data_IF_775129281555
#
_entry.id   IF_775129281555
#
_cell.length_a   1.000
_cell.length_b   1.000
_cell.length_c   1.000
_cell.angle_alpha   90.00
_cell.angle_beta   90.00
_cell.angle_gamma   90.00
#
_symmetry.space_group_name_H-M   'P 1'
#
loop_
_entity.id
_entity.type
_entity.pdbx_description
1 polymer ?
#
# COMPACT_ATOMS: atom_id res chain seq x y z
N UNK A 1 -13.27 -6.65 9.72
CA UNK A 1 -13.45 -7.82 8.57
C UNK A 1 -12.55 -7.11 7.08
N UNK A 2 -11.83 -8.97 6.92
CA UNK A 2 -10.97 -8.36 5.77
C UNK A 2 -11.83 -8.35 4.70
N UNK A 3 -11.61 -7.44 3.67
CA UNK A 3 -12.61 -7.11 1.99
C UNK A 3 -11.24 -7.68 1.23
N UNK A 4 -11.88 -7.80 0.01
CA UNK A 4 -11.38 -7.53 -1.90
C UNK A 4 -10.43 -6.30 -1.27
N UNK A 5 -9.28 -6.24 -1.98
CA UNK A 5 -8.40 -5.58 -1.99
C UNK A 5 -7.00 -5.07 -0.47
N UNK A 6 -7.18 -5.79 0.94
CA UNK A 6 -6.59 -5.94 1.45
C UNK A 6 -5.89 -6.70 1.80
N UNK A 7 -4.42 -6.75 2.70
CA UNK A 7 -3.69 -6.69 2.53
C UNK A 7 -3.84 -7.69 3.68
N UNK A 8 -2.81 -9.15 4.05
CA UNK A 8 -2.77 -9.88 5.22
C UNK A 8 -1.86 -10.77 5.32
N UNK A 9 -1.33 -10.49 6.54
CA UNK A 9 -0.04 -11.72 6.55
C UNK A 9 -0.89 -12.95 7.54
N UNK A 10 0.08 -13.76 7.08
CA UNK A 10 0.01 -15.22 7.28
C UNK A 10 0.32 -15.85 8.17
N UNK A 11 0.46 -16.44 9.13
CA UNK A 11 1.05 -17.35 9.85
C UNK A 11 0.72 -18.49 9.79
N UNK A 12 2.16 -19.27 9.96
CA UNK A 12 2.47 -20.56 10.14
C UNK A 12 2.90 -21.04 11.41
N UNK A 13 2.44 -21.77 11.81
CA UNK A 13 3.23 -22.39 13.25
C UNK A 13 3.57 -21.11 13.98
N UNK A 14 2.85 -20.15 14.06
CA UNK A 14 2.53 -19.19 14.92
C UNK A 14 3.82 -18.19 14.61
N UNK A 15 4.70 -18.12 13.62
CA UNK A 15 5.13 -17.64 12.72
C UNK A 15 4.92 -16.66 11.39
N UNK A 16 5.03 -15.31 11.37
CA UNK A 16 4.84 -14.74 9.96
C UNK A 16 5.37 -15.39 9.05
N UNK A 17 4.54 -15.90 8.23
CA UNK A 17 4.96 -16.43 7.20
C UNK A 17 5.24 -15.74 5.63
N UNK A 18 4.54 -14.92 4.98
CA UNK A 18 4.09 -14.59 4.15
C UNK A 18 2.79 -13.02 4.05
N UNK A 19 3.14 -12.20 3.32
CA UNK A 19 1.84 -11.16 2.41
C UNK A 19 1.51 -11.88 1.39
N UNK A 20 0.01 -11.69 1.52
CA UNK A 20 -0.58 -11.83 0.77
C UNK A 20 -2.12 -10.84 0.43
N UNK A 21 -2.43 -10.31 -0.66
CA UNK A 21 -4.14 -9.57 -1.16
C UNK A 21 -4.64 -10.02 -1.76
N UNK A 22 -6.43 -10.01 -0.82
CA UNK A 22 -7.41 -10.43 -1.10
C UNK A 22 -7.75 -10.09 -2.44
N UNK A 23 -7.77 -10.94 -3.16
CA UNK A 23 -8.15 -11.03 -4.91
C UNK A 23 -9.81 -10.67 -5.11
N UNK A 24 -10.10 -11.76 -4.25
CA UNK A 24 -11.76 -12.16 -4.10
C UNK A 24 -12.61 -13.10 -3.01
N UNK A 25 -13.23 -12.35 -2.65
CA UNK A 25 -13.94 -13.49 -1.67
C UNK A 25 -15.52 -14.06 -2.17
N UNK A 26 -15.70 -15.13 -2.42
CA UNK A 26 -16.91 -15.71 -3.06
C UNK A 26 -17.75 -16.97 -1.89
N UNK A 27 -18.46 -17.06 -2.38
CA UNK A 27 -19.55 -18.01 -1.53
C UNK A 27 -18.92 -19.75 -2.19
N UNK A 28 -18.55 -20.63 -1.27
CA UNK A 28 -18.58 -22.04 -1.54
C UNK A 28 -20.05 -22.95 -1.71
N UNK A 29 -20.00 -23.92 -2.42
CA UNK A 29 -21.07 -24.71 -1.96
C UNK A 29 -21.89 -25.03 -0.74
N UNK A 30 -20.65 -24.97 0.42
CA UNK A 30 -20.81 -25.26 1.58
C UNK A 30 -21.60 -23.73 2.51
N UNK A 31 -22.69 -24.35 3.05
CA UNK A 31 -22.62 -22.68 4.02
C UNK A 31 -21.60 -22.46 4.47
N UNK A 32 -21.79 -20.93 4.61
CA UNK A 32 -20.29 -20.16 5.47
C UNK A 32 -18.66 -20.44 5.36
N UNK A 33 -18.78 -20.98 4.35
CA UNK A 33 -17.39 -21.51 3.29
C UNK A 33 -17.23 -20.70 2.18
N UNK A 34 -16.06 -19.76 1.67
CA UNK A 34 -15.62 -19.09 0.65
C UNK A 34 -14.47 -19.33 0.23
N UNK A 35 -14.81 -19.11 -1.11
CA UNK A 35 -13.11 -19.10 -2.12
C UNK A 35 -12.92 -17.85 -2.05
N UNK A 36 -11.29 -17.77 -1.08
CA UNK A 36 -11.18 -16.84 -0.87
C UNK A 36 -9.48 -16.83 -1.54
N UNK A 37 -9.45 -15.80 -3.16
CA UNK A 37 -8.45 -15.79 -3.70
C UNK A 37 -7.23 -15.23 -3.11
N UNK A 38 -6.14 -15.49 -3.15
CA UNK A 38 -5.19 -14.71 -2.57
C UNK A 38 -3.87 -14.43 -3.44
N UNK A 39 -3.19 -13.25 -3.80
CA UNK A 39 -2.47 -12.91 -4.43
C UNK A 39 -0.96 -12.80 -3.37
N UNK A 40 -0.37 -14.33 -3.71
CA UNK A 40 1.07 -14.03 -2.62
C UNK A 40 2.09 -12.90 -3.01
N UNK A 41 2.77 -12.36 -1.98
CA UNK A 41 3.33 -11.03 -2.59
C UNK A 41 4.85 -11.49 -2.11
N UNK A 42 4.75 -12.52 -2.86
CA UNK A 42 6.59 -13.10 -2.70
C UNK A 42 6.96 -12.68 -4.44
N UNK A 43 8.69 -13.39 -4.62
CA UNK A 43 9.37 -13.06 -6.09
C UNK A 43 9.42 -15.13 -5.83
N UNK A 44 9.15 -15.50 -7.48
CA UNK A 44 7.96 -14.94 -8.40
C UNK A 44 6.41 -14.37 -7.25
N UNK A 45 5.46 -13.66 -8.14
CA UNK A 45 4.37 -13.64 -7.87
C UNK A 45 3.47 -15.05 -7.69
N UNK A 46 2.91 -15.37 -7.64
CA UNK A 46 1.48 -16.05 -7.72
C UNK A 46 0.35 -16.43 -6.69
N UNK A 47 -0.46 -16.95 -7.34
CA UNK A 47 -2.17 -16.71 -6.57
C UNK A 47 -2.54 -18.16 -6.02
N UNK A 48 -2.94 -18.28 -4.75
CA UNK A 48 -3.72 -19.08 -4.26
C UNK A 48 -5.09 -19.04 -4.04
N UNK A 49 -6.00 -19.98 -4.25
CA UNK A 49 -7.18 -20.01 -4.02
C UNK A 49 -7.73 -21.13 -2.51
N UNK A 50 -7.98 -20.04 -1.90
CA UNK A 50 -8.56 -21.52 -0.02
C UNK A 50 -9.62 -21.41 -0.04
N UNK A 51 -10.36 -22.42 0.32
CA UNK A 51 -11.71 -22.64 0.46
C UNK A 51 -11.60 -22.31 2.39
N UNK A 52 -11.83 -21.30 3.15
CA UNK A 52 -11.92 -21.02 4.33
C UNK A 52 -13.45 -20.62 4.24
N UNK A 53 -13.68 -20.59 5.88
CA UNK A 53 -14.88 -19.52 6.76
C UNK A 53 -14.36 -18.65 6.52
N UNK A 54 -15.71 -17.53 7.04
CA UNK A 54 -15.92 -16.38 7.31
C UNK A 54 -14.86 -15.57 8.33
N UNK A 55 -15.03 -16.25 9.34
CA UNK A 55 -14.37 -16.32 10.72
C UNK A 55 -12.54 -16.64 10.30
N UNK A 56 -12.09 -17.77 9.78
CA UNK A 56 -10.75 -17.79 9.51
C UNK A 56 -10.05 -16.24 8.86
N UNK A 57 -10.69 -15.86 7.30
CA UNK A 57 -10.55 -14.79 6.60
C UNK A 57 -10.29 -13.35 7.86
N UNK A 58 -10.89 -13.48 8.57
CA UNK A 58 -11.02 -12.49 9.64
C UNK A 58 -10.35 -12.89 10.72
N UNK A 59 -9.25 -14.15 10.86
CA UNK A 59 -7.98 -14.08 11.48
C UNK A 59 -8.22 -14.94 12.95
N UNK A 60 -9.76 -15.77 12.76
CA UNK A 60 -9.46 -17.11 13.53
C UNK A 60 -8.31 -18.14 13.05
N UNK A 61 -8.20 -18.87 14.19
CA UNK A 61 -7.24 -19.71 13.73
C UNK A 61 -7.79 -20.77 13.02
N UNK A 62 -7.15 -21.25 12.46
CA UNK A 62 -7.39 -22.66 11.72
C UNK A 62 -6.28 -23.47 11.55
N UNK A 63 -6.27 -25.00 10.67
CA UNK A 63 -5.31 -26.18 10.48
C UNK A 63 -5.57 -26.34 9.23
N UNK A 64 -4.26 -26.12 8.57
CA UNK A 64 -4.19 -26.56 7.28
C UNK A 64 -3.24 -27.78 6.94
N UNK A 65 -3.68 -28.79 6.77
CA UNK A 65 -2.35 -30.14 6.77
C UNK A 65 -2.04 -30.75 8.11
N UNK A 66 -3.14 -30.18 9.22
CA UNK A 66 -2.32 -30.31 10.49
C UNK A 66 -1.38 -29.31 11.04
N UNK A 67 -1.05 -28.25 10.61
CA UNK A 67 0.00 -27.27 10.93
C UNK A 67 -1.20 -26.32 11.37
N UNK A 68 -1.06 -25.14 12.37
CA UNK A 68 -2.09 -23.72 12.54
C UNK A 68 -1.56 -22.88 12.37
N UNK A 69 -2.26 -22.82 11.52
CA UNK A 69 -2.52 -20.87 10.59
C UNK A 69 -3.56 -19.76 10.77
N UNK A 70 -3.07 -18.77 10.47
CA UNK A 70 -3.89 -17.47 10.94
C UNK A 70 -3.93 -16.63 9.86
N UNK A 71 -4.64 -15.79 9.86
CA UNK A 71 -4.76 -14.36 8.49
C UNK A 71 -4.46 -13.01 9.75
N UNK A 72 -3.84 -12.30 9.21
CA UNK A 72 -3.97 -11.02 9.85
C UNK A 72 -4.26 -9.71 9.14
N UNK A 73 -5.03 -8.86 9.45
CA UNK A 73 -5.16 -7.86 7.98
C UNK A 73 -3.84 -6.78 8.75
N UNK A 74 -3.35 -6.36 7.88
CA UNK A 74 -2.42 -5.95 7.92
C UNK A 74 -3.30 -4.01 8.16
N UNK A 75 -3.06 -3.29 8.77
CA UNK A 75 -3.12 -1.65 8.38
C UNK A 75 -1.62 -1.18 8.55
N UNK A 76 -1.97 0.06 7.83
CA UNK A 76 -0.79 0.93 7.40
C UNK A 76 -0.69 1.52 8.88
N UNK A 77 0.45 2.13 9.28
CA UNK A 77 0.89 3.14 10.05
C UNK A 77 0.47 4.18 10.21
N UNK A 78 0.09 4.88 11.09
CA UNK A 78 -0.65 6.51 10.74
C UNK A 78 0.13 7.13 10.18
N UNK A 79 0.04 7.77 9.09
CA UNK A 79 0.58 9.05 8.43
C UNK A 79 1.26 9.98 9.73
N UNK A 80 2.80 9.86 9.60
CA UNK A 80 3.44 11.65 10.02
C UNK A 80 3.16 12.67 9.90
N UNK A 81 2.05 13.61 10.18
CA UNK A 81 1.60 14.36 9.43
C UNK A 81 2.88 15.22 9.36
N UNK A 82 3.32 14.97 7.86
CA UNK A 82 4.79 15.90 7.58
C UNK A 82 3.56 17.39 7.33
N UNK A 83 4.29 17.99 8.68
CA UNK A 83 3.50 19.52 8.43
C UNK A 83 4.40 20.14 7.81
N UNK A 84 4.79 20.24 6.34
CA UNK A 84 5.03 20.98 5.88
C UNK A 84 5.54 22.56 5.98
N UNK A 85 5.89 23.36 6.95
CA UNK A 85 5.42 24.30 7.52
C UNK A 85 5.73 25.32 6.35
N UNK A 86 4.63 25.53 5.58
CA UNK A 86 4.34 26.91 4.50
C UNK A 86 2.69 26.39 4.17
N UNK A 87 1.85 26.76 4.72
CA UNK A 87 0.92 27.91 4.01
C UNK A 87 0.49 28.78 4.65
N UNK A 88 0.79 29.92 4.12
CA UNK A 88 0.03 31.15 4.22
C UNK A 88 -0.53 31.53 3.42
N UNK A 89 -2.14 31.19 3.70
CA UNK A 89 -3.00 31.64 2.34
C UNK A 89 -4.50 31.50 3.31
N UNK A 90 -5.00 31.93 4.58
CA UNK A 90 -6.33 32.78 4.39
C UNK A 90 -6.34 33.87 4.08
N UNK A 91 -6.84 34.13 3.07
CA UNK A 91 -7.40 35.75 2.84
C UNK A 91 -8.66 35.55 2.42
N UNK A 92 -9.45 35.94 3.13
CA UNK A 92 -11.04 36.41 2.97
C UNK A 92 -11.43 37.81 2.54
N UNK A 93 -10.99 38.10 1.02
CA UNK A 93 -12.22 39.86 0.38
C UNK A 93 -11.54 40.53 1.29
N UNK A 94 -11.30 41.42 -0.25
CA UNK A 94 -11.34 43.20 -0.14
C UNK A 94 -10.36 43.33 -1.49
N UNK A 95 -11.01 44.00 -2.52
CA UNK A 95 -10.93 44.93 -3.31
C UNK A 95 -9.60 45.80 -3.58
N UNK A 96 -9.09 45.77 -4.77
CA UNK A 96 -8.71 46.75 -5.61
C UNK A 96 -7.42 47.85 -5.11
N UNK A 97 -6.43 48.33 -6.14
CA UNK A 97 -5.65 49.07 -6.98
C UNK A 97 -4.78 48.36 -7.38
N UNK A 98 -4.47 49.29 -8.94
CA UNK A 98 -3.32 48.84 -10.10
C UNK A 98 -1.71 48.94 -10.03
N UNK A 99 -1.46 48.49 -9.97
CA UNK A 99 -0.15 49.25 -11.44
C UNK A 99 1.04 47.79 -11.44
N UNK A 100 1.09 47.79 -13.00
CA UNK A 100 2.26 46.76 -13.28
C UNK A 100 3.27 48.16 -13.59
N UNK A 101 4.80 47.49 -14.23
CA UNK A 101 5.48 46.49 -13.96
C UNK A 101 7.23 47.21 -13.74
N UNK A 102 7.90 46.56 -13.08
CA UNK A 102 9.69 46.85 -13.11
C UNK A 102 10.28 45.86 -12.77
N UNK A 103 10.95 44.91 -13.52
CA UNK A 103 12.05 44.21 -13.72
C UNK A 103 12.86 44.35 -12.29
N UNK A 104 13.51 43.07 -12.50
CA UNK A 104 15.37 42.49 -12.68
C UNK A 104 15.22 41.24 -12.01
N UNK A 105 16.10 39.60 -12.11
CA UNK A 105 17.13 39.87 -11.68
C UNK A 105 17.58 37.92 -10.89
N UNK A 106 18.17 37.00 -11.76
CA UNK A 106 18.86 35.73 -10.97
C UNK A 106 18.20 34.61 -10.54
N UNK A 107 17.90 33.82 -11.18
CA UNK A 107 18.45 32.48 -11.11
C UNK A 107 19.60 32.33 -10.08
N UNK A 108 20.58 30.94 -9.61
CA UNK A 108 19.67 29.48 -9.49
C UNK A 108 20.50 28.70 -8.44
N UNK A 109 19.54 28.06 -7.72
CA UNK A 109 20.42 26.78 -7.12
C UNK A 109 19.88 25.92 -7.52
N UNK A 110 20.79 25.22 -8.37
CA UNK A 110 20.78 23.91 -9.27
C UNK A 110 20.41 22.67 -8.50
N UNK A 111 19.10 22.37 -8.44
CA UNK A 111 18.66 20.46 -8.33
C UNK A 111 19.90 19.73 -9.53
N UNK A 112 20.63 18.96 -8.76
CA UNK A 112 20.91 17.87 -9.75
C UNK A 112 19.57 16.98 -10.06
N UNK A 113 19.14 16.65 -11.31
CA UNK A 113 18.46 15.52 -11.36
C UNK A 113 18.75 14.64 -11.78
N UNK A 114 18.97 13.56 -11.07
CA UNK A 114 19.33 11.80 -11.17
C UNK A 114 19.26 11.34 -12.41
N UNK A 115 18.94 11.71 -13.16
CA UNK A 115 18.56 10.82 -15.12
C UNK A 115 19.69 11.26 -15.29
N UNK A 116 21.00 11.57 -15.25
CA UNK A 116 22.27 11.35 -16.07
C UNK A 116 23.02 10.63 -15.70
N UNK A 117 22.93 9.80 -14.90
CA UNK A 117 23.85 8.34 -14.83
C UNK A 117 24.25 7.43 -15.89
N UNK A 118 23.20 7.47 -16.44
CA UNK A 118 22.93 6.27 -17.50
C UNK A 118 23.10 6.33 -19.31
N UNK A 119 24.82 7.56 -19.09
CA UNK A 119 24.95 7.32 -20.78
C UNK A 119 26.99 7.19 -20.26
N UNK A 120 27.35 6.82 -19.21
CA UNK A 120 29.22 6.47 -19.27
C UNK A 120 29.13 5.02 -18.42
N UNK A 121 28.86 3.84 -18.75
CA UNK A 121 29.31 2.86 -18.61
C UNK A 121 29.14 1.61 -19.70
N UNK A 122 30.13 2.41 -20.72
CA UNK A 122 30.59 1.93 -21.72
C UNK A 122 31.38 2.08 -22.54
N UNK A 123 33.16 1.75 -21.90
CA UNK A 123 34.04 1.60 -22.77
C UNK A 123 35.30 1.70 -21.65
N UNK A 124 35.39 0.34 -21.29
CA UNK A 124 37.17 0.28 -21.14
C UNK A 124 37.35 -1.57 -21.56
#
# INVERSE_FOLDING_TARGET
MTQEGDVVLVYMDDTPAFFARVESISPDVKPDWFHAKLLVLQVPLFVVTWILRRGYIDGVEFTMGGRPMRLEKVVAPDAEVITDGSSPGEEESGEAARKDPGAAGGSAAKVVSILERRRRDHSS
#
